data_IF_823907760554
#
_entry.id   IF_823907760554
#
_cell.length_a   1.000
_cell.length_b   1.000
_cell.length_c   1.000
_cell.angle_alpha   90.00
_cell.angle_beta   90.00
_cell.angle_gamma   90.00
#
_symmetry.space_group_name_H-M   'P 1'
#
loop_
_entity.id
_entity.type
_entity.pdbx_description
1 polymer ?
#
# COMPACT_ATOMS: atom_id res chain seq x y z
N UNK A 1 1.36 -6.51 15.12
CA UNK A 1 1.78 -5.91 13.93
C UNK A 1 2.17 -4.45 14.10
N UNK A 2 3.37 -3.63 14.14
CA UNK A 2 3.67 -2.70 14.33
C UNK A 2 3.18 -1.74 12.94
N UNK A 3 2.20 -1.15 13.44
CA UNK A 3 1.45 0.32 12.93
C UNK A 3 2.98 1.43 13.63
N UNK A 4 3.23 2.35 12.84
CA UNK A 4 4.17 3.34 12.95
C UNK A 4 5.87 3.34 12.86
N UNK A 5 6.16 3.75 11.88
CA UNK A 5 8.09 3.90 11.57
C UNK A 5 7.88 5.05 13.30
N UNK A 6 8.71 4.82 13.85
CA UNK A 6 9.35 5.43 15.06
C UNK A 6 10.04 6.54 14.62
N UNK A 7 9.94 8.33 14.90
CA UNK A 7 10.72 8.69 15.04
C UNK A 7 12.32 8.07 15.84
N UNK A 8 13.36 8.48 14.70
CA UNK A 8 14.67 7.84 15.61
C UNK A 8 15.26 9.04 15.57
N UNK A 9 15.11 10.59 15.22
CA UNK A 9 16.24 11.69 15.64
C UNK A 9 15.29 12.58 15.94
N UNK A 10 14.98 13.76 17.04
CA UNK A 10 14.23 15.09 16.60
C UNK A 10 14.34 15.75 15.61
N UNK A 11 15.18 15.60 14.66
CA UNK A 11 14.75 16.35 12.74
C UNK A 11 13.81 15.56 12.33
N UNK A 12 13.96 14.23 12.33
CA UNK A 12 13.09 13.62 11.48
C UNK A 12 11.53 14.00 11.40
N UNK A 13 11.11 14.57 10.13
CA UNK A 13 10.09 15.00 9.85
C UNK A 13 8.84 13.45 10.04
N UNK A 14 7.48 14.00 10.63
CA UNK A 14 6.42 12.90 11.14
C UNK A 14 6.34 12.43 9.78
N UNK A 15 6.55 11.29 9.49
CA UNK A 15 6.37 10.59 9.09
C UNK A 15 5.56 9.36 9.17
N UNK A 16 3.74 9.35 9.19
CA UNK A 16 2.87 8.33 9.81
C UNK A 16 2.75 7.36 8.57
N UNK A 17 2.91 6.44 8.75
CA UNK A 17 2.57 5.44 7.73
C UNK A 17 1.17 4.77 8.50
N UNK A 18 0.50 4.22 8.25
CA UNK A 18 -1.01 4.12 8.18
C UNK A 18 -0.71 2.74 8.73
N UNK A 19 -0.20 1.79 7.21
CA UNK A 19 0.26 0.54 7.37
C UNK A 19 1.36 0.05 6.74
N UNK A 20 2.06 -0.65 7.19
CA UNK A 20 3.44 -1.43 6.99
C UNK A 20 3.35 -2.72 6.69
N UNK A 21 3.52 -3.45 5.45
CA UNK A 21 3.61 -4.44 5.40
C UNK A 21 4.45 -5.30 4.73
N UNK A 22 4.58 -6.86 4.90
CA UNK A 22 5.53 -7.42 3.39
C UNK A 22 5.14 -8.77 2.69
N UNK A 23 5.03 -8.87 1.35
CA UNK A 23 4.16 -9.86 0.52
C UNK A 23 5.27 -11.07 0.61
N UNK A 24 4.73 -11.99 0.65
CA UNK A 24 5.26 -13.53 0.33
C UNK A 24 6.69 -13.32 -0.28
N UNK A 25 6.70 -12.34 -0.97
CA UNK A 25 8.46 -12.09 -1.71
C UNK A 25 9.37 -10.96 -0.90
N UNK A 26 8.75 -11.26 0.41
CA UNK A 26 9.30 -9.92 1.17
C UNK A 26 9.73 -8.80 0.45
N UNK A 27 8.72 -8.11 -0.47
CA UNK A 27 8.48 -7.26 -0.82
C UNK A 27 7.77 -6.15 -0.04
N UNK A 28 8.29 -4.49 0.17
CA UNK A 28 7.84 -3.58 1.54
C UNK A 28 6.17 -3.25 0.36
N UNK A 29 5.32 -2.89 1.46
CA UNK A 29 3.70 -2.67 1.28
C UNK A 29 3.97 -1.67 2.14
N UNK A 30 3.62 -0.02 1.66
CA UNK A 30 3.29 0.84 2.52
C UNK A 30 1.88 1.40 2.11
N UNK A 31 0.41 1.18 2.78
CA UNK A 31 -0.56 1.82 2.61
C UNK A 31 -0.48 3.28 3.93
N UNK A 32 -0.75 4.11 2.99
CA UNK A 32 -1.31 5.73 3.59
C UNK A 32 -2.76 6.03 3.61
N UNK A 33 -3.51 5.87 4.29
CA UNK A 33 -4.80 6.86 3.88
C UNK A 33 -4.99 8.64 4.50
N UNK A 34 -5.16 8.89 3.77
CA UNK A 34 -5.36 10.34 3.81
C UNK A 34 -6.15 11.37 3.44
N UNK A 35 -6.92 11.51 4.40
CA UNK A 35 -8.20 12.47 4.77
C UNK A 35 -8.40 13.62 3.98
N UNK A 36 -7.46 14.85 4.67
CA UNK A 36 -6.90 16.18 4.52
C UNK A 36 -6.23 16.00 2.90
N UNK A 37 -6.50 17.48 2.68
CA UNK A 37 -5.23 17.72 1.53
C UNK A 37 -3.97 18.67 2.59
N UNK A 38 -3.04 18.02 1.57
CA UNK A 38 -1.84 18.05 2.03
C UNK A 38 -0.72 18.94 0.95
N UNK A 39 -0.15 19.73 1.63
CA UNK A 39 1.02 20.45 0.85
C UNK A 39 2.33 19.48 0.42
N UNK A 40 2.54 19.35 -0.84
CA UNK A 40 3.60 18.74 -0.70
C UNK A 40 3.80 17.20 -0.69
N UNK A 41 2.16 16.78 -1.21
CA UNK A 41 2.47 15.29 -0.90
C UNK A 41 2.81 14.40 -1.73
N UNK A 42 3.06 14.47 -3.21
CA UNK A 42 4.38 13.79 -3.71
C UNK A 42 5.55 13.58 -2.95
N UNK A 43 5.82 14.42 -2.32
CA UNK A 43 7.31 14.84 -1.68
C UNK A 43 7.63 13.95 -0.50
N UNK A 44 6.09 14.13 0.27
CA UNK A 44 5.85 13.32 1.28
C UNK A 44 5.75 11.57 1.17
N UNK A 45 5.28 11.12 0.04
CA UNK A 45 5.67 9.87 0.00
C UNK A 45 6.71 9.40 -0.75
N UNK A 46 7.50 10.26 -1.34
CA UNK A 46 8.56 10.29 -1.87
C UNK A 46 9.89 10.08 -1.02
N UNK A 47 9.53 10.88 -0.09
CA UNK A 47 10.46 10.98 1.39
C UNK A 47 9.84 9.40 2.38
N UNK A 48 8.60 8.98 2.55
CA UNK A 48 8.65 8.24 3.06
C UNK A 48 8.93 6.52 2.18
N UNK A 49 8.73 6.43 1.12
CA UNK A 49 9.65 5.28 0.47
C UNK A 49 11.28 5.44 0.54
N UNK A 50 11.67 6.50 0.32
CA UNK A 50 13.50 6.81 0.83
C UNK A 50 13.74 6.18 2.02
N UNK A 51 13.26 6.55 3.14
CA UNK A 51 12.87 6.29 5.08
C UNK A 51 12.79 4.60 4.45
N UNK A 52 11.88 4.26 4.23
CA UNK A 52 11.43 2.65 4.12
C UNK A 52 12.62 1.82 3.97
N UNK A 53 13.44 2.45 2.42
CA UNK A 53 14.79 2.11 1.66
C UNK A 53 15.97 1.90 2.94
N UNK A 54 16.40 3.25 3.37
CA UNK A 54 17.08 3.30 4.53
C UNK A 54 17.18 2.68 5.70
N UNK A 55 15.46 2.27 6.31
CA UNK A 55 15.20 1.26 7.46
C UNK A 55 15.98 0.04 7.15
N UNK A 56 15.65 -0.35 5.83
CA UNK A 56 15.49 -1.88 6.00
C UNK A 56 17.38 -2.30 4.98
N UNK A 57 17.79 -1.29 4.79
CA UNK A 57 19.24 -1.48 4.71
C UNK A 57 19.99 -1.26 5.63
N UNK A 58 21.04 -1.94 5.80
CA UNK A 58 22.32 -1.14 6.53
C UNK A 58 23.80 -0.89 5.78
N UNK A 59 24.80 -0.16 6.68
CA UNK A 59 25.53 0.47 6.24
C UNK A 59 26.62 -0.92 5.35
N UNK A 60 26.31 -2.29 5.95
CA UNK A 60 27.01 -2.85 5.83
C UNK A 60 26.58 -4.24 4.86
N UNK A 61 25.60 -3.86 4.25
CA UNK A 61 25.03 -4.65 3.78
C UNK A 61 24.91 -4.19 2.54
N UNK A 62 24.67 -5.63 1.19
CA UNK A 62 24.76 -5.37 0.13
C UNK A 62 23.48 -4.46 -0.47
N UNK A 63 24.19 -4.02 -2.06
CA UNK A 63 22.49 -3.62 -2.75
C UNK A 63 21.98 -3.99 -3.17
N UNK A 64 21.63 -5.53 -3.27
CA UNK A 64 21.04 -6.27 -3.62
C UNK A 64 20.00 -6.85 -2.50
N UNK A 65 20.52 -6.39 -1.14
CA UNK A 65 19.41 -6.48 0.00
C UNK A 65 18.18 -5.20 -0.23
N UNK A 66 18.47 -4.76 -0.97
CA UNK A 66 17.21 -3.61 -1.33
C UNK A 66 16.02 -3.75 -1.56
N UNK A 67 15.14 -3.77 -1.17
CA UNK A 67 13.78 -4.54 -1.19
C UNK A 67 12.46 -3.34 -2.01
N UNK A 68 11.99 -4.22 -2.79
CA UNK A 68 11.29 -3.35 -4.04
C UNK A 68 9.97 -3.08 -2.85
N UNK A 69 9.92 -1.90 -3.24
CA UNK A 69 8.47 -1.21 -2.43
C UNK A 69 7.69 -0.65 -3.26
N UNK A 70 5.97 -0.78 -3.14
CA UNK A 70 4.77 -0.41 -3.56
C UNK A 70 4.29 0.51 -2.52
N UNK A 71 4.42 1.85 -2.76
CA UNK A 71 3.31 2.86 -2.01
C UNK A 71 2.37 3.16 -2.88
N UNK A 72 1.61 3.17 -1.47
CA UNK A 72 -0.11 2.63 -1.85
C UNK A 72 -0.87 4.05 -1.40
N UNK A 73 -1.36 5.09 -2.07
CA UNK A 73 -2.03 6.27 -1.12
C UNK A 73 -3.61 6.19 -1.48
N UNK A 74 -4.21 6.29 -0.38
CA UNK A 74 -5.64 6.37 -0.37
C UNK A 74 -6.69 7.76 -0.14
N UNK A 75 -6.91 8.34 -1.43
CA UNK A 75 -6.83 9.95 -1.56
C UNK A 75 -8.33 9.98 -1.17
N UNK A 76 -9.46 10.90 -0.07
CA UNK A 76 -10.21 11.33 -0.04
C UNK A 76 -10.34 12.69 -0.37
N UNK A 77 -9.19 13.35 -0.72
CA UNK A 77 -9.01 14.78 -1.16
C UNK A 77 -8.54 14.43 -2.42
N UNK A 78 -9.16 16.01 -3.39
CA UNK A 78 -8.53 16.21 -4.56
C UNK A 78 -7.26 16.53 -4.87
N UNK A 79 -6.46 15.96 -5.63
CA UNK A 79 -4.99 15.82 -5.54
C UNK A 79 -4.20 16.85 -6.69
N UNK A 80 -5.28 16.63 -7.58
CA UNK A 80 -5.17 17.47 -8.75
C UNK A 80 -6.18 17.13 -10.32
N UNK A 81 -5.32 17.26 -11.50
CA UNK A 81 -6.54 17.34 -12.49
C UNK A 81 -6.38 15.85 -12.95
N UNK A 82 -7.07 14.92 -13.39
CA UNK A 82 -6.71 13.70 -14.34
C UNK A 82 -8.62 12.84 -14.25
N UNK A 83 -8.96 12.50 -14.73
CA UNK A 83 -10.30 11.53 -14.90
C UNK A 83 -10.32 10.35 -14.42
N UNK A 84 -9.38 9.46 -13.91
CA UNK A 84 -8.98 7.97 -13.77
C UNK A 84 -9.05 8.11 -11.76
N UNK A 85 -9.59 7.37 -11.01
CA UNK A 85 -9.44 7.06 -9.99
C UNK A 85 -8.20 6.31 -9.33
N UNK A 86 -7.58 5.76 -10.64
CA UNK A 86 -6.55 5.07 -9.55
C UNK A 86 -5.28 5.13 -10.92
N UNK A 87 -4.21 5.80 -10.41
CA UNK A 87 -3.18 6.22 -10.89
C UNK A 87 -1.93 5.19 -10.72
N UNK A 88 -1.02 4.37 -11.56
CA UNK A 88 -0.04 4.13 -10.99
C UNK A 88 1.25 4.81 -11.91
N UNK A 89 2.27 4.82 -10.71
CA UNK A 89 3.61 5.50 -11.90
C UNK A 89 4.72 3.90 -11.03
N UNK A 90 5.43 3.88 -12.18
CA UNK A 90 7.03 2.78 -12.01
C UNK A 90 7.45 3.74 -13.12
N UNK A 91 8.96 3.29 -12.61
CA UNK A 91 10.00 3.58 -13.60
C UNK A 91 10.29 2.42 -14.32
N UNK A 92 10.57 3.54 -15.63
CA UNK A 92 11.24 2.78 -17.09
C UNK A 92 12.08 3.31 -17.40
N UNK A 93 12.95 2.84 -17.84
CA UNK A 93 14.01 3.69 -18.42
C UNK A 93 14.44 3.33 -20.19
N UNK A 94 13.71 4.12 -20.93
CA UNK A 94 14.24 4.68 -22.21
C UNK A 94 14.79 5.13 -22.76
N UNK A 95 14.98 4.63 -24.18
CA UNK A 95 16.14 5.03 -25.15
C UNK A 95 16.06 5.82 -25.74
N UNK A 96 16.39 7.58 -25.81
CA UNK A 96 16.26 8.69 -25.93
C UNK A 96 16.50 8.78 -27.54
N UNK A 97 16.82 8.00 -28.35
CA UNK A 97 17.48 7.50 -29.60
C UNK A 97 16.45 6.86 -30.40
N UNK A 98 16.28 5.84 -29.96
CA UNK A 98 15.58 4.64 -30.57
C UNK A 98 14.28 4.11 -29.71
N UNK A 99 13.48 4.79 -28.44
CA UNK A 99 12.53 4.28 -27.62
C UNK A 99 12.31 3.24 -27.25
N UNK A 100 13.15 2.16 -27.61
CA UNK A 100 13.50 0.83 -26.59
C UNK A 100 13.69 0.96 -25.44
N UNK A 101 13.07 -0.17 -24.69
CA UNK A 101 13.30 -0.24 -23.04
C UNK A 101 14.53 -0.74 -23.02
N UNK A 102 14.83 -0.27 -21.94
CA UNK A 102 16.27 -0.67 -20.90
C UNK A 102 15.96 -2.15 -20.48
N UNK A 103 16.37 -3.33 -20.70
CA UNK A 103 16.73 -4.36 -19.89
C UNK A 103 18.13 -4.71 -19.53
N UNK A 104 18.24 -4.66 -18.13
CA UNK A 104 19.16 -4.98 -17.30
C UNK A 104 19.98 -6.12 -17.19
N UNK A 105 20.90 -6.67 -17.37
CA UNK A 105 21.56 -7.71 -16.75
C UNK A 105 22.50 -8.04 -15.84
N UNK A 106 22.21 -8.57 -14.50
CA UNK A 106 22.91 -9.03 -13.72
C UNK A 106 23.33 -10.10 -13.24
N UNK A 107 24.59 -10.41 -12.80
CA UNK A 107 25.31 -12.20 -12.32
C UNK A 107 24.29 -11.69 -10.97
N UNK A 108 23.63 -12.90 -10.75
CA UNK A 108 23.10 -13.80 -8.97
C UNK A 108 23.72 -14.75 -8.97
N UNK A 109 24.51 -15.11 -8.04
CA UNK A 109 25.66 -16.17 -7.57
C UNK A 109 26.46 -16.51 -8.73
N UNK A 110 26.03 -17.91 -10.25
CA UNK A 110 26.70 -18.26 -10.91
C UNK A 110 25.47 -17.76 -12.37
N UNK A 111 24.53 -17.74 -12.22
CA UNK A 111 23.67 -16.88 -13.04
C UNK A 111 23.82 -15.33 -13.83
N UNK A 112 23.42 -15.49 -14.82
CA UNK A 112 22.65 -13.92 -15.53
C UNK A 112 21.77 -14.35 -15.74
N UNK A 113 20.95 -13.46 -14.75
CA UNK A 113 19.64 -13.13 -14.54
C UNK A 113 19.04 -11.71 -14.91
N UNK A 114 17.89 -11.08 -15.75
CA UNK A 114 17.75 -10.30 -16.66
C UNK A 114 16.41 -9.26 -15.37
N UNK A 115 16.63 -8.47 -15.32
CA UNK A 115 16.12 -7.41 -14.49
C UNK A 115 15.51 -6.26 -15.44
N UNK A 116 14.53 -6.09 -14.98
CA UNK A 116 13.75 -4.50 -15.50
C UNK A 116 13.89 -3.78 -14.11
N UNK A 117 13.82 -2.37 -14.52
CA UNK A 117 13.73 -1.33 -13.84
C UNK A 117 12.41 -1.04 -12.88
N UNK A 118 11.45 -1.51 -13.09
CA UNK A 118 10.62 -1.93 -12.16
C UNK A 118 10.91 -2.59 -11.42
N UNK A 119 11.40 -3.67 -11.97
CA UNK A 119 11.39 -4.61 -10.65
C UNK A 119 12.04 -4.01 -9.34
N UNK A 120 12.84 -3.20 -9.22
CA UNK A 120 13.69 -2.41 -8.30
C UNK A 120 13.31 -1.67 -8.23
N UNK A 121 12.75 -0.43 -8.79
CA UNK A 121 12.87 0.80 -8.17
C UNK A 121 10.88 0.81 -7.78
N UNK A 122 11.08 1.38 -6.46
CA UNK A 122 9.41 1.98 -6.25
C UNK A 122 8.41 2.22 -6.79
N UNK A 123 7.13 1.57 -6.85
CA UNK A 123 5.91 1.42 -7.78
C UNK A 123 4.88 2.14 -6.53
N UNK A 124 4.51 3.48 -7.28
CA UNK A 124 3.31 4.38 -6.47
C UNK A 124 1.70 3.94 -7.30
N UNK A 125 1.27 3.61 -6.24
CA UNK A 125 -0.59 3.76 -6.69
C UNK A 125 -1.39 4.88 -5.86
N UNK A 126 -1.72 5.58 -6.34
CA UNK A 126 -2.63 6.55 -5.94
C UNK A 126 -4.11 6.71 -6.29
N UNK A 127 -5.15 5.91 -5.40
CA UNK A 127 -6.40 5.93 -5.62
C UNK A 127 -7.05 7.27 -4.44
N UNK A 128 -8.28 7.65 -5.94
CA UNK A 128 -8.73 8.63 -5.38
C UNK A 128 -9.95 8.33 -5.12
N UNK A 129 -10.24 7.81 -3.45
CA UNK A 129 -12.01 7.49 -3.56
C UNK A 129 -12.91 8.28 -3.76
N UNK A 130 -13.18 9.06 -3.98
CA UNK A 130 -13.81 10.46 -4.37
C UNK A 130 -14.47 10.04 -5.76
N UNK A 131 -13.19 9.84 -6.67
CA UNK A 131 -13.63 9.52 -8.34
C UNK A 131 -13.83 8.35 -8.54
N UNK A 132 -14.02 7.11 -7.50
CA UNK A 132 -15.00 5.85 -7.93
C UNK A 132 -15.93 6.24 -8.13
N UNK A 133 -16.87 6.16 -9.62
CA UNK A 133 -18.11 6.20 -9.30
C UNK A 133 -18.65 5.48 -10.38
N UNK A 134 -18.34 4.13 -10.31
CA UNK A 134 -18.91 2.89 -11.50
C UNK A 134 -19.09 1.65 -10.47
N UNK A 135 -20.05 0.78 -10.94
CA UNK A 135 -19.67 -0.84 -10.11
C UNK A 135 -18.87 -1.37 -9.94
N UNK A 136 -18.45 -1.55 -8.78
CA UNK A 136 -17.27 -2.35 -8.40
C UNK A 136 -17.45 -4.02 -8.72
N UNK A 137 -16.24 -4.64 -9.57
CA UNK A 137 -16.10 -5.76 -10.56
C UNK A 137 -15.17 -6.26 -10.30
N UNK A 138 -14.02 -5.63 -10.13
CA UNK A 138 -12.95 -6.47 -9.31
C UNK A 138 -12.36 -6.22 -7.87
N UNK A 139 -11.73 -7.19 -7.20
CA UNK A 139 -11.59 -7.16 -6.05
C UNK A 139 -11.09 -5.66 -5.34
N UNK A 140 -10.06 -5.03 -6.21
CA UNK A 140 -9.77 -3.91 -5.89
C UNK A 140 -10.91 -2.58 -5.51
N UNK A 141 -11.81 -2.98 -6.94
CA UNK A 141 -13.10 -2.13 -6.51
C UNK A 141 -13.86 -2.28 -5.85
N UNK A 142 -14.01 -3.42 -5.05
CA UNK A 142 -15.04 -3.80 -4.08
C UNK A 142 -14.25 -3.21 -2.74
N UNK A 143 -13.04 -3.38 -2.60
CA UNK A 143 -12.70 -2.61 -1.39
C UNK A 143 -11.98 -0.41 -1.73
N UNK A 144 -12.35 -0.02 -2.80
CA UNK A 144 -12.78 1.52 -2.85
C UNK A 144 -13.96 1.83 -2.40
N UNK A 145 -14.98 0.42 -2.97
CA UNK A 145 -16.44 1.01 -3.13
C UNK A 145 -16.77 1.05 -1.45
N UNK A 146 -15.87 -0.16 -0.82
CA UNK A 146 -16.02 -0.06 0.91
C UNK A 146 -15.45 1.37 1.59
N UNK A 147 -14.44 1.63 0.93
CA UNK A 147 -13.73 2.42 1.30
C UNK A 147 -14.54 4.39 0.79
N UNK A 148 -14.99 4.02 0.25
CA UNK A 148 -15.76 5.71 -0.09
C UNK A 148 -17.19 5.38 0.44
N UNK A 149 -18.21 4.15 0.56
CA UNK A 149 -19.62 4.08 0.99
C UNK A 149 -19.60 3.40 2.41
N UNK A 150 -18.78 3.17 3.57
CA UNK A 150 -18.65 2.25 4.16
C UNK A 150 -19.32 0.70 4.20
N UNK A 151 -20.19 0.46 3.11
CA UNK A 151 -20.46 -0.66 3.10
C UNK A 151 -19.96 -1.83 2.68
N UNK A 152 -19.90 -2.78 3.19
CA UNK A 152 -19.37 -4.21 2.48
C UNK A 152 -20.86 -4.88 2.24
N UNK A 153 -20.86 -5.04 0.45
CA UNK A 153 -21.47 -6.24 -0.46
C UNK A 153 -21.71 -6.99 0.58
N UNK A 154 -22.90 -8.09 1.01
CA UNK A 154 -22.78 -9.66 0.85
C UNK A 154 -22.64 -10.81 -0.21
N UNK A 155 -22.35 -10.09 -1.22
CA UNK A 155 -21.70 -11.06 -2.27
C UNK A 155 -20.12 -11.01 -2.76
N UNK A 156 -19.62 -10.20 -1.52
CA UNK A 156 -18.20 -9.81 -2.01
C UNK A 156 -17.44 -10.60 -2.38
N UNK A 157 -16.67 -11.07 -2.99
CA UNK A 157 -15.69 -12.04 -3.48
C UNK A 157 -14.10 -11.82 -3.25
N UNK A 158 -13.91 -10.33 -2.46
CA UNK A 158 -12.49 -9.72 -2.16
C UNK A 158 -12.20 -9.90 -1.47
N UNK A 159 -10.58 -10.74 -1.33
CA UNK A 159 -10.51 -11.21 0.05
C UNK A 159 -10.21 -10.16 1.19
N UNK A 160 -10.09 -10.42 2.38
CA UNK A 160 -10.36 -9.42 3.55
C UNK A 160 -11.75 -9.29 3.55
N UNK A 161 -12.85 -9.00 2.42
CA UNK A 161 -13.56 -7.77 3.28
C UNK A 161 -14.76 -8.37 3.71
N UNK A 162 -15.07 -9.78 3.47
CA UNK A 162 -15.55 -11.13 4.49
C UNK A 162 -15.15 -10.38 6.09
N UNK A 163 -13.97 -10.61 6.16
CA UNK A 163 -13.57 -10.59 7.53
C UNK A 163 -13.54 -9.43 8.18
N UNK A 164 -13.42 -8.29 7.33
CA UNK A 164 -13.34 -6.74 7.52
C UNK A 164 -15.16 -6.75 8.52
N UNK A 165 -16.34 -7.03 7.09
CA UNK A 165 -17.69 -6.84 7.55
C UNK A 165 -17.90 -7.58 8.97
N UNK A 166 -17.38 -9.07 9.53
CA UNK A 166 -17.75 -9.30 10.46
C UNK A 166 -16.80 -8.69 11.77
N UNK A 167 -15.49 -8.20 11.44
CA UNK A 167 -15.33 -7.01 12.63
C UNK A 167 -15.96 -6.10 12.66
N UNK A 168 -16.26 -5.45 11.49
CA UNK A 168 -17.40 -4.18 11.91
C UNK A 168 -18.90 -4.01 12.65
N UNK A 169 -18.92 -5.24 12.27
CA UNK A 169 -20.57 -6.28 13.18
C UNK A 169 -19.81 -6.08 14.67
N UNK A 170 -19.00 -6.90 14.64
CA UNK A 170 -18.06 -7.04 16.27
C UNK A 170 -18.21 -5.89 16.75
N UNK A 171 -17.57 -4.48 16.20
CA UNK A 171 -16.98 -3.16 16.77
C UNK A 171 -18.50 -2.52 17.02
N UNK A 172 -19.63 -2.93 16.38
CA UNK A 172 -20.89 -2.50 16.43
C UNK A 172 -21.82 -2.62 17.54
N UNK A 173 -21.01 -3.27 17.90
CA UNK A 173 -22.20 -4.48 18.96
C UNK A 173 -21.88 -3.95 20.20
N UNK A 174 -23.03 -3.72 21.09
CA UNK A 174 -22.65 -3.44 22.52
C UNK A 174 -21.86 -4.03 23.41
N UNK A 175 -21.38 -3.59 24.75
CA UNK A 175 -20.61 -4.86 25.47
C UNK A 175 -21.22 -5.94 26.14
N UNK A 176 -22.67 -5.88 26.48
CA UNK A 176 -23.10 -7.02 26.52
C UNK A 176 -23.27 -8.22 25.33
N UNK A 177 -23.26 -7.67 24.43
CA UNK A 177 -23.47 -8.50 23.02
C UNK A 177 -22.52 -9.23 22.66
N UNK A 178 -21.32 -8.29 22.66
CA UNK A 178 -19.62 -8.80 22.18
C UNK A 178 -19.56 -9.89 23.94
N UNK A 179 -19.50 -9.83 24.88
CA UNK A 179 -19.35 -10.68 25.87
C UNK A 179 -20.26 -11.94 25.85
N UNK A 180 -21.28 -11.81 25.44
CA UNK A 180 -22.00 -12.79 24.65
C UNK A 180 -21.35 -13.54 23.79
N UNK A 181 -21.04 -12.92 22.53
CA UNK A 181 -20.12 -13.47 21.24
C UNK A 181 -19.16 -14.04 21.56
N UNK A 182 -17.90 -13.75 22.18
CA UNK A 182 -17.05 -14.09 22.73
C UNK A 182 -16.94 -15.31 23.96
N UNK A 183 -17.88 -15.60 24.59
CA UNK A 183 -18.32 -16.62 25.24
C UNK A 183 -19.03 -18.09 24.11
N UNK A 184 -19.56 -17.65 23.34
CA UNK A 184 -20.20 -18.50 22.48
C UNK A 184 -19.06 -19.29 21.90
N UNK A 185 -18.34 -17.92 21.06
CA UNK A 185 -16.81 -18.67 20.57
C UNK A 185 -16.04 -19.24 20.97
N UNK A 186 -15.91 -19.07 22.28
CA UNK A 186 -15.25 -19.81 23.36
C UNK A 186 -15.75 -21.09 23.79
N UNK A 187 -17.01 -21.57 23.94
CA UNK A 187 -17.50 -22.70 23.83
C UNK A 187 -17.60 -23.59 22.61
N UNK A 188 -16.95 -22.83 20.88
CA UNK A 188 -17.16 -23.62 19.98
C UNK A 188 -15.56 -23.97 19.44
N UNK A 189 -14.42 -23.83 20.52
CA UNK A 189 -13.35 -24.05 20.25
C UNK A 189 -12.84 -25.28 21.76
#
# INVERSE_FOLDING_TARGET
MGSESNQQTIDDKFNRVDIKARNSKDEIIIVEIQNTRELYYLERILYGVAKAITEHISLSECYYEVKKIYSISILYFDIGKGDDYLYHGQNNFTGVHTGDRLEITTKEKDALVRKLPAEVFPEYFLIRVNEFNKVAVTPLEEWIEYLKTGCIRHDTTAPGLGEARKKLIYYNMSPEERHAYDEHLSAIM
#
